data_IF_054170944237
#
_entry.id   IF_054170944237
#
_cell.length_a   1.000
_cell.length_b   1.000
_cell.length_c   1.000
_cell.angle_alpha   90.00
_cell.angle_beta   90.00
_cell.angle_gamma   90.00
#
_symmetry.space_group_name_H-M   'P 1'
#
loop_
_entity.id
_entity.type
_entity.pdbx_description
1 polymer ?
#
# COMPACT_ATOMS: atom_id res chain seq x y z
N UNK A 1 8.38 -1.30 -1.59
CA UNK A 1 7.78 -0.38 -2.62
C UNK A 1 7.74 -0.68 -3.64
N UNK A 2 6.70 -0.36 -4.53
CA UNK A 2 6.33 0.08 -5.60
C UNK A 2 6.83 1.30 -6.41
N UNK A 3 6.96 1.34 -7.93
CA UNK A 3 7.25 2.56 -8.54
C UNK A 3 6.03 2.94 -8.58
N UNK A 4 5.70 4.46 -9.12
CA UNK A 4 4.50 5.52 -9.22
C UNK A 4 3.60 5.12 -10.27
N UNK A 5 4.42 4.41 -11.19
CA UNK A 5 3.39 3.97 -12.43
C UNK A 5 2.99 2.59 -12.22
N UNK A 6 3.40 1.91 -11.21
CA UNK A 6 2.57 0.78 -10.87
C UNK A 6 1.28 0.94 -10.75
N UNK A 7 0.39 -0.11 -11.65
CA UNK A 7 -0.83 -0.30 -12.02
C UNK A 7 -1.98 -1.18 -10.88
N UNK A 8 -3.13 -0.82 -9.75
CA UNK A 8 -3.76 -1.22 -9.07
C UNK A 8 -5.08 -1.24 -9.92
N UNK A 9 -5.77 -2.33 -9.31
CA UNK A 9 -7.17 -2.08 -9.93
C UNK A 9 -7.90 -2.17 -8.74
N UNK A 10 -9.13 -0.95 -8.99
CA UNK A 10 -10.13 -0.56 -7.80
C UNK A 10 -11.61 -0.48 -8.51
N UNK A 11 -12.34 -0.73 -7.38
CA UNK A 11 -13.66 -1.11 -7.19
C UNK A 11 -14.37 -0.34 -8.79
N UNK A 12 -15.26 -1.40 -9.64
CA UNK A 12 -15.78 -0.42 -10.45
C UNK A 12 -15.26 -0.91 -11.25
N UNK A 13 -14.29 -1.78 -11.29
CA UNK A 13 -13.42 -2.12 -12.89
C UNK A 13 -12.09 -1.23 -14.02
N UNK A 14 -12.45 -0.26 -13.21
CA UNK A 14 -10.94 0.70 -12.88
C UNK A 14 -9.89 0.25 -13.33
N UNK A 15 -8.47 0.61 -13.61
CA UNK A 15 -7.04 0.49 -13.29
C UNK A 15 -6.66 2.09 -12.83
N UNK A 16 -5.98 2.33 -11.88
CA UNK A 16 -5.67 3.34 -11.14
C UNK A 16 -4.35 3.09 -11.27
N UNK A 17 -3.23 4.13 -11.39
CA UNK A 17 -1.71 4.26 -11.36
C UNK A 17 -1.81 4.50 -10.14
N UNK A 18 -0.36 3.63 -8.87
CA UNK A 18 -0.09 3.99 -7.59
C UNK A 18 -0.21 5.10 -7.36
N UNK A 19 0.36 5.92 -7.81
CA UNK A 19 0.88 6.85 -7.66
C UNK A 19 -0.35 8.12 -7.39
N UNK A 20 -1.91 7.74 -7.70
CA UNK A 20 -3.09 8.35 -8.46
C UNK A 20 -4.04 8.10 -7.37
N UNK A 21 -3.57 6.63 -6.15
CA UNK A 21 -4.20 6.24 -5.09
C UNK A 21 -4.74 7.42 -4.02
N UNK A 22 -5.89 7.24 -3.46
CA UNK A 22 -6.75 8.00 -2.50
C UNK A 22 -7.28 7.40 -1.50
N UNK A 23 -7.21 7.67 0.04
CA UNK A 23 -7.82 7.47 0.73
C UNK A 23 -9.47 7.27 0.34
N UNK A 24 -10.06 6.32 0.90
CA UNK A 24 -11.84 5.84 -0.06
C UNK A 24 -11.71 5.01 -1.12
N UNK A 25 -10.23 4.65 -1.38
CA UNK A 25 -10.22 4.19 -3.11
C UNK A 25 -10.21 2.70 -2.41
N UNK A 26 -11.09 1.63 -2.76
CA UNK A 26 -11.44 0.30 -2.86
C UNK A 26 -10.35 -0.08 -3.92
N UNK A 27 -9.57 -1.04 -3.32
CA UNK A 27 -8.45 -1.64 -4.36
C UNK A 27 -8.38 -3.40 -4.26
N UNK A 28 -8.03 -3.87 -5.32
CA UNK A 28 -8.00 -5.25 -5.30
C UNK A 28 -7.06 -5.69 -4.02
N UNK A 29 -7.19 -7.34 -3.69
CA UNK A 29 -6.56 -7.51 -2.89
C UNK A 29 -7.08 -8.94 -2.76
N UNK A 30 -6.65 -9.83 -1.65
CA UNK A 30 -6.91 -10.95 -1.58
C UNK A 30 -5.93 -11.72 0.15
N UNK A 31 -6.46 -12.72 0.43
CA UNK A 31 -6.09 -13.52 1.89
C UNK A 31 -5.20 -13.93 1.47
N UNK A 32 -5.16 -14.45 0.38
CA UNK A 32 -3.92 -15.37 -0.45
C UNK A 32 -4.13 -16.11 -1.16
N UNK A 33 -2.72 -16.39 -1.74
CA UNK A 33 -2.72 -16.99 -3.19
C UNK A 33 -3.63 -17.65 -3.56
N UNK A 34 -4.52 -18.70 -2.87
CA UNK A 34 -5.69 -19.78 -3.27
C UNK A 34 -7.26 -19.01 -2.85
N UNK A 35 -6.78 -17.83 -2.42
CA UNK A 35 -8.39 -17.50 -2.18
C UNK A 35 -9.01 -16.39 -3.40
N UNK A 36 -9.91 -16.02 -3.39
CA UNK A 36 -10.80 -15.18 -4.58
C UNK A 36 -10.15 -14.27 -4.16
N UNK A 37 -10.32 -13.34 -5.29
CA UNK A 37 -9.73 -11.38 -4.99
C UNK A 37 -10.87 -10.88 -4.40
N UNK A 38 -10.93 -9.75 -3.43
CA UNK A 38 -11.68 -9.23 -2.96
C UNK A 38 -11.22 -7.60 -3.01
N UNK A 39 -12.11 -6.55 -2.94
CA UNK A 39 -12.18 -5.04 -2.49
C UNK A 39 -11.44 -4.77 -1.13
N UNK A 40 -10.36 -4.67 -0.89
CA UNK A 40 -10.31 -3.47 0.48
C UNK A 40 -9.96 -2.23 0.45
N UNK A 41 -10.05 -1.43 1.05
CA UNK A 41 -9.89 -0.33 1.25
C UNK A 41 -8.19 -0.04 1.42
N UNK A 42 -8.05 0.97 0.22
CA UNK A 42 -6.66 1.59 0.87
C UNK A 42 -6.65 2.67 2.02
N UNK A 43 -5.82 2.48 2.64
CA UNK A 43 -5.75 3.64 3.86
C UNK A 43 -4.93 4.87 3.75
N UNK A 44 -3.59 3.94 3.51
CA UNK A 44 -2.63 5.08 3.28
C UNK A 44 -1.02 4.58 2.77
N UNK A 45 -0.33 5.52 2.25
CA UNK A 45 1.25 5.14 2.09
C UNK A 45 2.15 4.96 3.48
N UNK A 46 2.57 3.79 3.75
CA UNK A 46 3.97 3.68 4.82
C UNK A 46 4.89 4.21 4.34
N UNK A 47 5.19 4.40 2.59
CA UNK A 47 6.22 5.02 2.62
C UNK A 47 5.56 5.76 1.14
N UNK A 48 6.01 6.77 1.00
CA UNK A 48 5.35 7.68 -0.16
C UNK A 48 6.38 9.04 -0.28
N UNK A 49 7.62 8.39 -2.02
CA UNK A 49 8.55 9.75 -2.22
C UNK A 49 8.24 9.14 -4.12
N UNK A 50 7.48 9.71 -4.22
CA UNK A 50 6.87 9.95 -5.91
C UNK A 50 7.41 10.24 -7.26
N UNK A 51 8.69 11.25 -6.08
CA UNK A 51 9.51 11.90 -6.88
C UNK A 51 11.06 11.37 -7.11
N UNK A 52 11.18 10.09 -6.36
CA UNK A 52 12.21 9.69 -6.14
C UNK A 52 12.73 8.79 -7.12
N UNK A 53 14.21 8.74 -7.69
CA UNK A 53 14.80 7.59 -8.82
C UNK A 53 15.27 6.32 -7.96
N UNK A 54 14.66 5.14 -7.96
CA UNK A 54 15.40 4.17 -7.32
C UNK A 54 15.59 2.17 -8.37
N UNK A 55 15.93 1.85 -7.64
CA UNK A 55 16.35 0.39 -8.02
C UNK A 55 15.73 0.21 -7.88
N UNK A 56 14.87 -1.01 -8.99
CA UNK A 56 13.68 -2.07 -8.48
C UNK A 56 14.18 -3.21 -9.25
N UNK A 57 13.60 -4.32 -7.94
CA UNK A 57 13.74 -5.84 -8.99
C UNK A 57 12.15 -5.96 -10.40
N UNK A 58 12.99 -6.47 -10.97
CA UNK A 58 11.63 -6.71 -12.44
C UNK A 58 11.34 -8.28 -12.10
N UNK A 59 10.67 -8.42 -11.47
CA UNK A 59 10.21 -9.97 -11.84
C UNK A 59 9.44 -10.23 -12.85
N UNK A 60 9.69 -11.28 -14.02
CA UNK A 60 8.84 -11.16 -14.80
C UNK A 60 8.18 -13.06 -15.02
N UNK A 61 7.21 -13.22 -14.88
CA UNK A 61 6.43 -14.52 -15.58
C UNK A 61 6.32 -14.89 -16.38
N UNK A 62 6.20 -16.43 -16.85
CA UNK A 62 6.01 -16.74 -18.22
C UNK A 62 4.81 -17.22 -18.94
N UNK A 63 4.21 -17.30 -18.26
CA UNK A 63 2.32 -17.66 -18.81
C UNK A 63 1.67 -17.61 -17.39
N UNK A 64 0.63 -16.41 -17.25
CA UNK A 64 0.61 -15.32 -18.08
C UNK A 64 1.64 -14.43 -18.40
N UNK A 65 2.36 -13.69 -19.50
CA UNK A 65 3.48 -12.92 -19.25
C UNK A 65 2.71 -11.91 -18.51
N UNK A 66 3.69 -11.24 -17.80
CA UNK A 66 3.63 -10.24 -16.58
C UNK A 66 5.01 -9.70 -16.07
N UNK A 67 5.12 -8.32 -15.75
CA UNK A 67 6.10 -8.02 -14.78
C UNK A 67 5.75 -6.68 -13.69
N UNK A 68 6.26 -7.30 -12.81
CA UNK A 68 6.40 -6.84 -11.14
C UNK A 68 7.12 -6.48 -11.25
N UNK A 69 7.30 -4.82 -11.00
CA UNK A 69 8.61 -3.97 -10.15
C UNK A 69 8.39 -3.83 -9.07
N UNK A 70 9.48 -4.08 -8.13
CA UNK A 70 9.26 -4.25 -6.52
C UNK A 70 10.83 -3.67 -5.88
N UNK A 71 10.66 -3.22 -4.82
CA UNK A 71 12.13 -2.84 -3.85
C UNK A 71 12.29 -4.26 -3.41
N UNK A 72 14.00 -4.41 -3.54
CA UNK A 72 13.96 -5.89 -2.75
C UNK A 72 13.56 -6.60 -1.47
N UNK A 73 13.32 -5.40 -0.11
CA UNK A 73 12.82 -6.05 0.77
C UNK A 73 11.35 -5.83 0.58
N UNK A 74 10.33 -5.81 -0.41
CA UNK A 74 8.86 -5.85 -0.08
C UNK A 74 8.79 -7.56 -0.10
N UNK A 75 7.88 -7.82 0.82
CA UNK A 75 7.33 -9.14 0.61
C UNK A 75 6.40 -9.23 -0.50
N UNK A 76 6.25 -10.46 -1.34
CA UNK A 76 5.71 -11.34 -2.20
C UNK A 76 5.13 -12.97 -1.99
N UNK A 77 3.86 -12.94 -2.47
CA UNK A 77 3.67 -14.70 -2.36
C UNK A 77 4.04 -15.43 -3.39
N UNK A 78 5.51 -16.13 -2.77
CA UNK A 78 6.27 -17.64 -3.32
C UNK A 78 6.00 -18.52 -3.40
N UNK A 79 6.17 -19.49 -3.93
CA UNK A 79 6.34 -21.04 -4.12
C UNK A 79 7.24 -21.74 -4.92
N UNK A 80 7.89 -22.83 -4.92
CA UNK A 80 8.48 -23.71 -5.24
C UNK A 80 7.73 -25.12 -6.31
N UNK A 81 6.61 -24.38 -6.11
CA UNK A 81 5.21 -25.58 -6.14
C UNK A 81 4.37 -24.45 -6.77
N UNK A 82 3.48 -25.04 -7.41
CA UNK A 82 2.40 -24.43 -8.38
C UNK A 82 0.82 -24.23 -7.21
N UNK A 83 0.96 -25.20 -6.65
CA UNK A 83 -0.06 -25.36 -5.48
C UNK A 83 0.15 -24.23 -4.38
N UNK A 84 -0.90 -23.24 -4.37
CA UNK A 84 -1.40 -21.65 -3.71
C UNK A 84 -1.03 -22.28 -1.96
N UNK A 85 -1.38 -23.19 -1.94
CA UNK A 85 -0.93 -23.69 -0.16
C UNK A 85 0.47 -23.93 0.54
N UNK A 86 1.46 -24.04 -0.70
CA UNK A 86 2.67 -23.69 -0.54
C UNK A 86 3.31 -22.77 -0.39
N UNK A 87 2.54 -21.42 -1.06
CA UNK A 87 2.42 -20.12 -1.33
C UNK A 87 3.34 -19.54 0.55
N UNK A 88 4.48 -18.89 0.51
CA UNK A 88 4.26 -18.04 1.60
C UNK A 88 5.10 -16.39 1.10
N UNK A 89 5.07 -15.67 2.34
CA UNK A 89 5.11 -14.22 2.04
C UNK A 89 6.93 -14.65 2.03
N UNK A 90 7.60 -13.92 1.02
CA UNK A 90 8.84 -13.96 0.49
C UNK A 90 9.43 -12.77 0.68
N UNK A 91 10.59 -12.26 0.71
CA UNK A 91 11.43 -11.26 0.00
C UNK A 91 11.35 -11.08 -1.79
N UNK A 92 11.47 -10.12 -2.12
CA UNK A 92 11.40 -9.78 -3.51
C UNK A 92 12.96 -9.98 -3.81
N UNK A 93 13.89 -10.02 -3.32
CA UNK A 93 15.47 -10.29 -3.11
C UNK A 93 15.56 -11.78 -3.39
N UNK A 94 14.63 -12.74 -2.50
CA UNK A 94 15.14 -14.15 -2.38
C UNK A 94 13.86 -14.75 -3.66
N UNK A 95 13.20 -13.97 -4.58
CA UNK A 95 12.42 -14.69 -5.89
C UNK A 95 13.72 -15.24 -6.77
N UNK A 96 13.55 -15.93 -7.25
CA UNK A 96 14.23 -16.74 -8.31
C UNK A 96 13.80 -17.27 -9.96
N UNK A 97 14.17 -17.32 -10.81
CA UNK A 97 13.78 -18.21 -11.89
C UNK A 97 13.17 -19.20 -11.29
N UNK A 98 11.84 -19.82 -12.20
CA UNK A 98 11.58 -21.07 -11.73
C UNK A 98 10.50 -21.32 -10.49
N UNK A 99 10.67 -20.12 -9.75
CA UNK A 99 9.30 -20.53 -8.53
C UNK A 99 8.56 -20.03 -9.31
N UNK A 100 7.55 -20.42 -8.35
CA UNK A 100 5.84 -19.61 -8.66
C UNK A 100 5.42 -18.61 -8.26
N UNK A 101 5.04 -16.98 -8.77
CA UNK A 101 4.40 -16.33 -8.08
C UNK A 101 2.94 -16.27 -8.16
N UNK A 102 2.10 -15.77 -7.77
CA UNK A 102 0.52 -15.49 -7.80
C UNK A 102 0.07 -14.01 -8.64
N UNK A 103 -0.60 -14.39 -9.81
CA UNK A 103 -0.86 -13.29 -10.48
C UNK A 103 -2.18 -13.49 -11.02
N UNK A 104 -2.82 -12.19 -11.10
CA UNK A 104 -4.42 -12.30 -11.90
C UNK A 104 -4.53 -12.56 -12.83
N UNK A 105 -5.82 -13.93 -13.34
CA UNK A 105 -5.98 -14.35 -14.31
C UNK A 105 -7.73 -14.02 -14.29
N UNK A 106 -7.98 -13.04 -15.16
CA UNK A 106 -9.05 -12.64 -15.88
C UNK A 106 -9.55 -13.25 -17.05
N UNK A 107 -9.38 -13.79 -17.19
CA UNK A 107 -9.29 -14.89 -18.76
C UNK A 107 -10.93 -15.75 -18.81
N UNK A 108 -11.29 -15.89 -17.95
CA UNK A 108 -12.47 -16.87 -17.36
C UNK A 108 -13.74 -16.13 -17.06
N UNK A 109 -13.59 -15.11 -16.88
CA UNK A 109 -14.77 -14.37 -16.72
C UNK A 109 -14.82 -14.06 -15.08
N UNK A 110 -14.16 -14.34 -14.50
CA UNK A 110 -14.05 -14.49 -13.06
C UNK A 110 -12.86 -14.34 -12.39
N UNK A 111 -11.90 -13.19 -12.46
CA UNK A 111 -10.83 -12.71 -11.37
C UNK A 111 -10.70 -13.67 -10.30
N UNK A 112 -9.70 -14.33 -10.62
CA UNK A 112 -9.03 -15.43 -10.08
C UNK A 112 -6.97 -15.40 -9.82
N UNK A 113 -6.73 -15.60 -8.48
CA UNK A 113 -5.23 -15.78 -8.74
C UNK A 113 -4.37 -17.01 -9.04
N UNK A 114 -3.61 -16.89 -9.90
CA UNK A 114 -3.10 -18.26 -10.56
C UNK A 114 -1.69 -18.22 -10.43
N UNK A 115 -0.95 -19.51 -9.87
CA UNK A 115 0.26 -19.96 -10.09
C UNK A 115 0.89 -19.39 -11.38
N UNK A 116 2.16 -18.58 -11.39
CA UNK A 116 2.73 -18.00 -12.47
C UNK A 116 4.58 -18.54 -12.36
N UNK A 117 5.21 -19.42 -12.98
CA UNK A 117 6.37 -19.51 -13.37
C UNK A 117 7.21 -17.82 -13.70
N UNK A 118 7.95 -17.56 -12.35
CA UNK A 118 8.97 -16.67 -12.63
C UNK A 118 10.79 -17.00 -13.76
N UNK A 119 10.29 -16.76 -15.10
CA UNK A 119 10.69 -16.45 -16.08
C UNK A 119 12.27 -15.81 -15.83
N UNK A 120 12.34 -14.45 -15.41
CA UNK A 120 13.81 -13.70 -15.16
C UNK A 120 13.05 -13.17 -13.56
N UNK A 121 14.38 -12.46 -12.88
CA UNK A 121 14.84 -11.20 -12.26
C UNK A 121 15.93 -10.53 -12.50
N UNK A 122 15.23 -9.36 -12.68
CA UNK A 122 16.50 -8.15 -13.72
C UNK A 122 16.40 -6.87 -12.54
N UNK A 123 17.13 -6.00 -13.10
CA UNK A 123 17.30 -4.60 -12.28
C UNK A 123 16.74 -3.63 -12.98
N UNK A 124 15.59 -2.94 -12.47
CA UNK A 124 15.06 -1.87 -13.43
C UNK A 124 15.12 -0.35 -12.47
N UNK A 125 15.50 0.46 -13.33
CA UNK A 125 15.36 1.90 -12.21
C UNK A 125 14.44 2.26 -12.65
N UNK A 126 13.30 2.99 -11.79
CA UNK A 126 12.30 3.40 -12.19
C UNK A 126 11.88 4.80 -11.18
N UNK A 127 11.01 5.65 -11.37
CA UNK A 127 10.50 6.59 -10.75
C UNK A 127 9.23 6.42 -9.34
N UNK A 128 9.86 6.99 -8.39
CA UNK A 128 8.49 6.89 -7.38
C UNK A 128 8.69 5.20 -6.89
N UNK A 129 8.85 5.80 -5.07
CA UNK A 129 9.10 4.41 -4.40
C UNK A 129 7.96 4.98 -3.30
N UNK A 130 6.74 4.24 -3.45
CA UNK A 130 5.03 3.65 -3.17
C UNK A 130 5.05 2.44 -1.77
N UNK A 131 4.64 2.66 -0.75
CA UNK A 131 3.92 1.31 -0.32
C UNK A 131 2.82 1.31 0.20
N UNK A 132 1.86 1.27 -0.31
CA UNK A 132 0.42 1.23 -0.22
C UNK A 132 0.03 0.30 1.13
N UNK A 133 -0.57 1.20 1.80
CA UNK A 133 -1.19 0.00 2.74
C UNK A 133 -2.62 -0.22 2.46
N UNK A 134 -3.54 -1.64 2.56
CA UNK A 134 -4.48 -1.68 2.81
C UNK A 134 -5.43 -2.14 4.01
N UNK A 135 -6.31 -2.21 4.44
CA UNK A 135 -7.37 -3.01 5.46
C UNK A 135 -7.17 -4.21 5.61
N UNK A 136 -6.71 -5.01 4.49
CA UNK A 136 -6.22 -6.61 4.26
C UNK A 136 -4.97 -7.11 4.77
N UNK A 137 -4.13 -5.41 4.39
CA UNK A 137 -2.57 -6.22 4.34
C UNK A 137 -2.11 -6.63 3.24
N UNK A 138 -2.90 -6.81 2.39
CA UNK A 138 -2.39 -7.12 0.79
C UNK A 138 -2.89 -6.43 -0.18
N UNK A 139 -2.39 -6.68 -1.46
CA UNK A 139 -2.94 -5.80 -2.85
C UNK A 139 -2.33 -6.43 -4.00
N UNK A 140 -3.01 -6.39 -5.16
CA UNK A 140 -2.74 -6.55 -6.24
C UNK A 140 -2.54 -5.74 -7.04
N UNK A 141 -0.68 -5.54 -7.74
CA UNK A 141 -0.18 -4.56 -8.17
C UNK A 141 0.35 -4.94 -9.04
N UNK A 142 0.08 -4.56 -10.49
CA UNK A 142 0.69 -5.25 -11.79
C UNK A 142 0.32 -6.30 -12.18
N UNK A 143 -1.07 -6.93 -11.45
CA UNK A 143 -1.56 -7.80 -11.33
C UNK A 143 -0.51 -8.91 -10.94
N UNK A 144 0.40 -8.99 -9.65
CA UNK A 144 1.01 -9.66 -9.07
C UNK A 144 0.08 -9.27 -7.03
N UNK A 145 -0.19 -10.68 -6.85
CA UNK A 145 -0.22 -10.24 -5.01
C UNK A 145 0.72 -10.17 -4.45
N UNK A 146 0.66 -8.82 -3.90
CA UNK A 146 2.00 -8.90 -2.67
C UNK A 146 1.26 -8.43 -1.62
N UNK A 147 2.04 -8.91 -0.36
CA UNK A 147 1.81 -7.70 0.72
C UNK A 147 2.03 -6.19 0.66
N UNK A 148 1.16 -5.62 1.82
CA UNK A 148 1.58 -4.30 2.08
C UNK A 148 2.99 -3.91 3.21
N UNK A 149 3.30 -4.92 3.49
CA UNK A 149 4.51 -5.05 4.55
C UNK A 149 5.94 -4.86 3.54
N UNK A 150 7.40 -4.49 3.95
CA UNK A 150 8.45 -4.93 3.40
C UNK A 150 8.94 -5.16 4.48
N UNK A 151 8.72 -5.79 5.72
CA UNK A 151 10.03 -5.96 6.79
C UNK A 151 9.43 -6.92 8.28
N UNK A 152 8.34 -7.18 7.80
CA UNK A 152 8.11 -8.48 8.69
C UNK A 152 7.31 -9.97 8.14
N UNK A 153 8.12 -10.50 7.88
CA UNK A 153 8.03 -12.27 7.98
C UNK A 153 7.29 -12.41 9.56
N UNK A 154 5.86 -12.48 9.53
CA UNK A 154 5.21 -12.97 10.47
C UNK A 154 3.67 -13.04 10.68
N UNK A 155 3.10 -13.96 9.86
CA UNK A 155 1.77 -14.49 9.70
C UNK A 155 0.23 -13.66 10.81
N UNK A 156 0.82 -13.17 11.68
CA UNK A 156 -0.31 -12.70 12.37
C UNK A 156 -0.25 -11.41 13.59
N UNK A 157 1.08 -10.95 13.54
CA UNK A 157 1.38 -9.94 14.42
C UNK A 157 1.69 -8.32 13.66
N UNK A 158 1.24 -8.02 12.33
CA UNK A 158 0.58 -6.89 11.42
C UNK A 158 -0.43 -6.69 12.08
N UNK A 159 -1.17 -7.54 11.71
CA UNK A 159 -2.34 -6.85 12.47
C UNK A 159 -2.85 -6.35 13.74
N UNK A 160 -2.14 -6.74 14.87
CA UNK A 160 -1.66 -6.29 15.96
C UNK A 160 -1.31 -4.85 16.08
N UNK A 161 0.32 -4.65 15.07
CA UNK A 161 0.50 -3.37 15.09
C UNK A 161 -0.28 -2.13 14.45
N UNK A 162 -1.29 -2.75 13.69
CA UNK A 162 -2.06 -1.58 13.17
C UNK A 162 -3.64 -1.89 13.44
N UNK A 163 -3.68 -2.56 14.60
CA UNK A 163 -5.24 -2.64 15.36
C UNK A 163 -5.61 -1.28 15.67
N UNK A 164 -4.66 -0.18 16.59
CA UNK A 164 -5.00 0.66 16.80
C UNK A 164 -5.19 2.08 16.40
N UNK A 165 -4.93 1.96 14.53
CA UNK A 165 -5.22 2.61 13.10
C UNK A 165 -6.63 2.36 12.57
N UNK A 166 -6.80 0.91 12.86
CA UNK A 166 -8.38 0.44 12.15
C UNK A 166 -9.45 0.72 13.46
N UNK A 167 -9.09 0.83 14.16
CA UNK A 167 -9.96 1.18 15.26
C UNK A 167 -10.49 2.55 15.37
N UNK A 168 -9.39 3.36 15.33
CA UNK A 168 -9.45 4.68 15.18
C UNK A 168 -10.33 5.47 13.68
N UNK A 169 -9.56 5.13 12.63
CA UNK A 169 -10.95 4.83 11.80
C UNK A 169 -12.09 4.33 11.86
N UNK A 170 -12.25 3.23 12.14
CA UNK A 170 -13.67 2.52 12.32
C UNK A 170 -14.78 3.51 13.77
N UNK A 171 -13.92 4.19 15.03
CA UNK A 171 -14.50 5.26 15.13
C UNK A 171 -14.85 6.79 14.71
N UNK A 172 -14.38 6.68 13.63
CA UNK A 172 -14.15 8.30 12.81
C UNK A 172 -15.51 7.59 12.05
N UNK A 173 -15.51 6.99 11.26
CA UNK A 173 -16.90 6.59 10.42
C UNK A 173 -18.12 6.72 11.62
N UNK A 174 -17.89 6.52 12.96
CA UNK A 174 -19.58 5.98 13.86
C UNK A 174 -19.29 7.73 14.53
N UNK A 175 -18.32 8.64 14.40
CA UNK A 175 -18.78 10.00 14.71
C UNK A 175 -19.27 10.71 13.69
N UNK A 176 -18.65 10.34 12.43
CA UNK A 176 -19.66 11.46 11.08
C UNK A 176 -21.34 10.53 10.94
N UNK A 177 -21.21 9.89 11.61
CA UNK A 177 -22.73 9.42 11.70
C UNK A 177 -23.62 10.18 12.86
N UNK A 178 -22.93 10.37 13.99
CA UNK A 178 -23.54 10.81 15.28
C UNK A 178 -24.04 12.05 15.25
N UNK A 179 -22.63 13.05 13.94
CA UNK A 179 -22.87 14.51 13.97
C UNK A 179 -23.70 14.81 12.78
N UNK A 180 -25.11 14.07 12.38
CA UNK A 180 -25.95 14.18 11.44
C UNK A 180 -27.57 13.93 12.10
N UNK A 181 -27.68 13.54 13.09
CA UNK A 181 -29.09 13.68 13.83
C UNK A 181 -29.14 14.76 14.96
N UNK A 182 -28.19 15.09 14.76
CA UNK A 182 -28.53 16.35 16.14
C UNK A 182 -28.17 18.01 15.78
N UNK A 183 -29.01 18.36 14.84
CA UNK A 183 -29.25 19.67 14.00
C UNK A 183 -30.53 19.55 13.29
N UNK A 184 -31.40 19.24 14.11
CA UNK A 184 -32.47 19.53 13.55
C UNK A 184 -33.53 20.44 14.84
N UNK A 185 -33.64 21.53 14.54
CA UNK A 185 -34.35 22.43 15.29
C UNK A 185 -34.09 23.88 15.59
N UNK A 186 -34.64 24.67 14.65
CA UNK A 186 -34.99 25.87 14.41
C UNK A 186 -34.72 26.88 15.52
N UNK A 187 -34.29 28.08 14.90
CA UNK A 187 -34.66 29.49 15.48
C UNK A 187 -33.84 31.00 15.51
N UNK A 188 -34.01 31.50 14.23
CA UNK A 188 -34.20 33.15 14.00
C UNK A 188 -33.34 33.96 14.19
N UNK A 189 -33.02 35.05 13.28
CA UNK A 189 -32.40 36.59 13.47
C UNK A 189 -31.20 37.34 13.26
N UNK A 190 -31.56 37.84 12.63
CA UNK A 190 -31.39 39.64 12.74
C UNK A 190 -29.89 39.94 12.07
N UNK A 191 -29.32 40.61 11.28
CA UNK A 191 -28.51 42.11 10.85
C UNK A 191 -26.82 41.72 11.17
N UNK A 192 -26.01 42.75 10.50
CA UNK A 192 -26.10 43.71 9.33
C UNK A 192 -24.72 44.55 9.40
N UNK A 193 -24.15 44.43 8.50
CA UNK A 193 -23.05 45.38 8.23
C UNK A 193 -21.37 44.64 7.81
N UNK A 194 -20.78 44.91 6.98
CA UNK A 194 -20.29 46.27 6.31
C UNK A 194 -18.88 46.15 5.86
N UNK A 195 -17.91 46.15 5.22
CA UNK A 195 -16.63 46.66 5.40
C UNK A 195 -15.54 46.03 4.42
N UNK A 196 -15.53 46.35 3.17
CA UNK A 196 -14.02 46.23 2.34
C UNK A 196 -12.99 45.86 2.94
N UNK A 197 -11.72 44.60 1.71
CA UNK A 197 -10.76 44.88 1.28
C UNK A 197 -9.45 45.21 2.21
N UNK A 198 -8.06 44.19 2.47
CA UNK A 198 -6.89 44.39 1.61
C UNK A 198 -6.33 42.96 2.22
N UNK A 199 -5.91 42.28 0.37
CA UNK A 199 -4.92 41.29 0.32
C UNK A 199 -3.44 41.93 1.23
N UNK A 200 -2.25 41.14 1.67
CA UNK A 200 -1.30 40.42 0.67
C UNK A 200 -0.99 39.48 1.29
N UNK A 201 -0.67 38.50 0.22
CA UNK A 201 0.78 37.81 0.37
C UNK A 201 0.47 36.36 1.02
N UNK A 202 1.46 35.37 0.62
CA UNK A 202 2.24 34.17 0.54
C UNK A 202 1.96 33.36 0.75
N UNK A 203 1.63 32.87 -0.33
CA UNK A 203 1.41 31.11 -0.43
C UNK A 203 1.88 30.33 -0.76
N UNK A 204 3.27 30.47 0.03
CA UNK A 204 4.48 29.61 0.43
C UNK A 204 4.78 28.56 1.31
N UNK A 205 3.69 28.61 2.61
CA UNK A 205 3.74 27.94 3.88
C UNK A 205 3.22 26.96 3.55
N UNK A 206 1.85 26.30 2.83
CA UNK A 206 1.16 25.57 2.99
C UNK A 206 1.42 24.41 2.11
N UNK A 207 2.53 24.03 2.21
CA UNK A 207 3.46 22.64 1.23
C UNK A 207 4.04 22.14 2.06
N UNK A 208 4.79 22.61 2.99
CA UNK A 208 5.52 21.79 4.17
C UNK A 208 4.62 21.05 5.18
N UNK A 209 3.79 22.07 5.66
CA UNK A 209 3.04 21.53 6.71
C UNK A 209 2.54 20.14 6.67
N UNK A 210 2.46 19.86 5.34
CA UNK A 210 1.31 18.43 4.71
C UNK A 210 2.46 17.17 4.84
N UNK A 211 3.64 17.26 4.83
CA UNK A 211 5.04 16.27 4.69
C UNK A 211 5.26 16.21 6.25
N UNK A 212 5.45 17.17 7.24
CA UNK A 212 5.76 16.86 8.44
C UNK A 212 4.34 15.92 9.42
N UNK A 213 3.22 15.98 8.34
CA UNK A 213 2.22 15.10 9.26
C UNK A 213 2.81 13.74 9.20
N UNK A 214 3.29 13.36 8.52
CA UNK A 214 3.41 11.77 7.74
C UNK A 214 4.59 10.98 8.64
N UNK A 215 5.62 12.05 8.91
CA UNK A 215 6.88 11.74 9.61
C UNK A 215 6.69 11.16 10.78
N UNK A 216 5.90 11.71 11.71
CA UNK A 216 6.04 11.26 13.00
C UNK A 216 5.47 10.07 13.40
N UNK A 217 4.16 9.71 12.82
CA UNK A 217 3.39 8.21 12.56
C UNK A 217 4.42 7.00 11.93
N UNK A 218 5.17 7.84 11.27
CA UNK A 218 6.31 6.46 10.65
C UNK A 218 7.17 6.33 12.03
N UNK A 219 7.90 7.62 12.19
CA UNK A 219 8.36 7.47 13.80
C UNK A 219 8.02 6.59 14.83
N UNK A 220 6.46 6.52 15.10
CA UNK A 220 5.65 5.86 16.01
C UNK A 220 5.96 4.27 15.57
N UNK A 221 5.29 4.29 14.75
CA UNK A 221 5.83 3.08 14.16
C UNK A 221 6.71 1.99 13.64
N UNK A 222 7.71 3.14 13.88
CA UNK A 222 8.96 2.67 13.91
C UNK A 222 9.91 2.45 15.44
N UNK A 223 9.32 3.23 16.66
CA UNK A 223 9.64 2.96 17.57
C UNK A 223 8.80 2.22 18.38
N UNK A 224 7.66 2.06 17.79
CA UNK A 224 7.01 0.85 18.36
C UNK A 224 7.30 -1.00 18.42
N UNK A 225 7.77 -0.86 16.69
CA UNK A 225 8.47 -1.94 15.80
C UNK A 225 10.01 -2.44 16.61
N UNK A 226 10.55 -1.50 17.07
CA UNK A 226 11.98 -1.29 18.04
C UNK A 226 11.98 -1.97 19.10
N UNK A 227 10.48 -1.69 19.66
CA UNK A 227 10.27 -1.95 21.10
C UNK A 227 9.55 -3.61 20.99
N UNK A 228 9.39 -3.75 20.29
CA UNK A 228 8.83 -5.37 20.13
C UNK A 228 9.20 -6.67 19.21
N UNK A 229 10.10 -6.34 18.51
CA UNK A 229 11.32 -7.14 17.36
C UNK A 229 12.71 -7.50 18.22
N UNK A 230 12.97 -8.81 18.07
CA UNK A 230 14.53 -8.88 18.14
C UNK A 230 15.20 -8.89 17.17
N UNK A 231 16.17 -8.40 16.92
CA UNK A 231 17.53 -7.94 15.57
C UNK A 231 17.48 -8.88 14.56
N UNK A 232 17.21 -10.10 14.92
CA UNK A 232 17.36 -11.06 13.66
C UNK A 232 16.67 -11.10 12.34
N UNK A 233 15.28 -9.75 12.18
CA UNK A 233 14.49 -10.06 11.39
C UNK A 233 14.54 -8.85 9.97
N UNK A 234 15.12 -8.42 10.13
CA UNK A 234 15.76 -7.40 9.27
C UNK A 234 16.64 -7.90 7.60
N UNK A 235 16.07 -7.23 6.79
CA UNK A 235 16.97 -7.39 5.24
C UNK A 235 17.64 -6.69 5.53
N UNK A 236 19.38 -7.08 5.30
CA UNK A 236 20.27 -6.26 5.23
C UNK A 236 20.39 -4.60 4.44
N UNK A 237 19.24 -4.50 3.62
CA UNK A 237 19.21 -2.93 2.94
C UNK A 237 18.07 -2.82 3.15
N UNK A 238 17.10 -2.63 4.34
CA UNK A 238 16.06 -2.10 4.96
C UNK A 238 16.57 -0.90 6.11
N UNK A 239 17.75 -0.77 6.23
CA UNK A 239 18.62 -0.09 6.41
C UNK A 239 19.43 0.63 6.09
N UNK A 240 19.52 2.15 5.49
CA UNK A 240 20.35 2.87 4.25
C UNK A 240 20.29 2.52 2.92
N UNK A 241 20.38 3.69 2.72
CA UNK A 241 21.17 4.22 1.38
C UNK A 241 20.75 5.25 1.41
N UNK A 242 21.42 6.39 2.53
CA UNK A 242 21.95 7.76 2.40
C UNK A 242 22.98 7.87 1.39
N UNK A 243 22.74 8.40 0.23
CA UNK A 243 24.26 8.64 -0.84
C UNK A 243 24.90 9.85 0.13
N UNK A 244 26.10 9.39 0.52
CA UNK A 244 27.13 10.71 0.79
C UNK A 244 27.59 11.95 0.19
#
# INVERSE_FOLDING_TARGET
CFPGDSRVFVEGGRSKRLRDLRPGDRVLAARGPGSRPVYSDFLLFLDHEPHRRRLFLSVKTAAPARTLLVTPAHLVFAANSSDPRHARPVFASRVRPGMHVFVLDDRDGGARLRAARVERVSWVEAWGSLAPLTAHGTLVVDGFLASCYAVVELHDWAHAAFAPLRAAHAASGDLARGHRVARGGEGGGGGGGGGDSRFPGNCSGALEARSAHIHWYSRLLYGLGRLVLHDDRYHPLGMELEPC
#
